data_IF_322025922648
#
_entry.id   IF_322025922648
#
_cell.length_a   1.000
_cell.length_b   1.000
_cell.length_c   1.000
_cell.angle_alpha   90.00
_cell.angle_beta   90.00
_cell.angle_gamma   90.00
#
_symmetry.space_group_name_H-M   'P 1'
#
loop_
_entity.id
_entity.type
_entity.pdbx_description
1 polymer ?
#
# COMPACT_ATOMS: atom_id res chain seq x y z
N UNK A 1 3.92 12.02 22.64
CA UNK A 1 2.84 12.56 21.45
C UNK A 1 3.58 11.81 20.70
N UNK A 2 2.72 10.98 19.73
CA UNK A 2 2.40 9.80 18.50
C UNK A 2 3.37 10.58 17.31
N UNK A 3 4.66 11.14 17.36
CA UNK A 3 4.80 11.25 16.16
C UNK A 3 4.97 10.42 14.76
N UNK A 4 4.29 10.89 14.18
CA UNK A 4 3.97 10.25 12.65
C UNK A 4 5.47 9.12 12.25
N UNK A 5 5.28 7.78 11.52
CA UNK A 5 6.26 7.41 11.28
C UNK A 5 5.65 7.09 9.47
N UNK A 6 5.86 8.60 8.78
CA UNK A 6 5.11 8.73 7.24
C UNK A 6 6.48 8.95 6.13
N UNK A 7 7.25 7.74 6.76
CA UNK A 7 8.08 7.41 5.40
C UNK A 7 8.04 6.09 5.51
N UNK A 8 7.62 5.50 4.00
CA UNK A 8 7.72 4.27 3.38
C UNK A 8 9.43 3.94 3.56
N UNK A 9 9.90 2.75 3.73
CA UNK A 9 11.11 2.36 3.76
C UNK A 9 11.53 2.57 2.15
N UNK A 10 12.65 2.87 2.08
CA UNK A 10 13.05 3.54 0.48
C UNK A 10 13.19 1.23 -0.14
N UNK A 11 13.73 0.57 0.08
CA UNK A 11 13.63 -0.49 -0.35
C UNK A 11 12.04 -0.93 -0.64
N UNK A 12 10.93 -0.52 -0.28
CA UNK A 12 9.70 -0.96 -0.12
C UNK A 12 8.99 0.05 -1.20
N UNK A 13 9.34 1.43 -0.88
CA UNK A 13 8.93 2.24 -1.78
C UNK A 13 9.51 2.17 -3.35
N UNK A 14 10.57 1.29 -3.20
CA UNK A 14 11.29 0.95 -4.83
C UNK A 14 10.81 -0.11 -5.42
N UNK A 15 9.91 -1.14 -4.30
CA UNK A 15 9.23 -2.18 -4.75
C UNK A 15 7.83 -1.53 -5.68
N UNK A 16 7.00 -0.88 -4.78
CA UNK A 16 5.74 -0.07 -5.28
C UNK A 16 5.92 0.44 -6.32
N UNK A 17 6.86 1.26 -6.27
CA UNK A 17 7.65 2.20 -7.64
C UNK A 17 7.94 1.03 -9.24
N UNK A 18 8.23 -0.10 -8.59
CA UNK A 18 8.53 -0.92 -9.67
C UNK A 18 6.77 -1.93 -10.10
N UNK A 19 6.26 -1.97 -9.23
CA UNK A 19 4.72 -2.31 -9.26
C UNK A 19 3.88 -1.37 -10.52
N UNK A 20 4.27 -0.16 -10.11
CA UNK A 20 3.56 0.91 -11.02
C UNK A 20 4.05 0.77 -12.69
N UNK A 21 5.59 1.02 -12.42
CA UNK A 21 6.14 1.03 -13.84
C UNK A 21 5.08 0.03 -14.49
N UNK A 22 5.52 -1.77 -13.83
CA UNK A 22 5.05 -2.55 -14.72
C UNK A 22 3.63 -3.02 -15.15
N UNK A 23 3.19 -2.01 -14.42
CA UNK A 23 1.38 -1.60 -14.48
C UNK A 23 0.86 -3.56 -13.73
N UNK A 24 1.91 -3.94 -13.50
CA UNK A 24 1.31 -5.61 -12.68
C UNK A 24 0.15 -5.53 -11.99
N UNK A 25 -0.30 -6.65 -11.94
CA UNK A 25 -1.79 -7.03 -11.07
C UNK A 25 -1.29 -7.41 -10.11
N UNK A 26 -1.28 -7.12 -8.57
CA UNK A 26 -0.63 -7.17 -7.48
C UNK A 26 -2.35 -8.00 -6.83
N UNK A 27 -1.15 -9.09 -5.51
CA UNK A 27 -2.74 -9.30 -4.41
C UNK A 27 -2.26 -8.18 -3.28
N UNK A 28 -3.35 -7.63 -2.40
CA UNK A 28 -3.56 -6.42 -2.04
C UNK A 28 -4.13 -7.16 -0.63
N UNK A 29 -3.58 -7.51 0.25
CA UNK A 29 -4.81 -8.01 1.83
C UNK A 29 -4.10 -6.84 2.78
N UNK A 30 -5.50 -5.80 2.41
CA UNK A 30 -5.86 -4.61 4.04
C UNK A 30 -6.56 -4.72 4.95
N UNK A 31 -6.73 -4.38 5.70
CA UNK A 31 -7.89 -4.30 6.93
C UNK A 31 -8.46 -3.00 6.51
N UNK A 32 -9.60 -3.07 6.13
CA UNK A 32 -10.94 -2.15 6.29
C UNK A 32 -11.46 -1.37 7.23
N UNK A 33 -11.71 -0.05 7.22
CA UNK A 33 -12.40 0.62 8.24
C UNK A 33 -13.11 -0.02 9.39
N UNK A 34 -13.97 -1.26 9.19
CA UNK A 34 -14.58 -2.20 9.68
C UNK A 34 -13.54 -2.72 10.74
N UNK A 35 -12.19 -3.02 10.05
CA UNK A 35 -11.90 -4.14 11.08
C UNK A 35 -11.53 -5.24 10.42
N UNK A 36 -12.23 -5.56 8.80
CA UNK A 36 -12.26 -7.41 8.52
C UNK A 36 -11.13 -6.92 7.10
N UNK A 37 -10.39 -7.94 7.09
CA UNK A 37 -9.21 -8.02 6.15
C UNK A 37 -9.70 -8.09 4.93
N UNK A 38 -9.69 -7.55 4.19
CA UNK A 38 -9.91 -7.71 2.28
C UNK A 38 -9.17 -7.97 1.93
N UNK A 39 -8.81 -8.87 0.49
CA UNK A 39 -8.02 -9.52 -0.40
C UNK A 39 -8.60 -9.01 -1.83
N UNK A 40 -7.67 -7.90 -1.92
CA UNK A 40 -7.73 -7.39 -3.98
C UNK A 40 -6.94 -7.44 -4.45
N UNK A 41 -7.37 -7.68 -6.29
CA UNK A 41 -6.28 -8.04 -6.98
C UNK A 41 -6.28 -7.24 -7.67
N UNK A 42 -5.31 -6.23 -7.64
CA UNK A 42 -5.81 -4.86 -8.56
C UNK A 42 -4.00 -4.17 -9.21
N UNK A 43 -4.05 -3.19 -9.72
CA UNK A 43 -2.72 -2.83 -10.61
C UNK A 43 -2.94 -1.49 -9.43
N UNK A 44 -1.62 -1.38 -9.17
CA UNK A 44 -1.23 0.31 -8.74
C UNK A 44 -0.93 0.80 -9.48
N UNK A 45 -1.84 2.39 -9.62
CA UNK A 45 -1.52 2.95 -10.16
C UNK A 45 -0.41 4.09 -10.35
N UNK A 46 -0.11 4.69 -8.60
CA UNK A 46 0.16 5.73 -8.14
C UNK A 46 0.67 5.76 -6.98
N UNK A 47 1.41 6.14 -6.30
CA UNK A 47 2.17 6.71 -4.91
C UNK A 47 2.29 7.82 -4.58
N UNK A 48 1.31 7.98 -3.12
CA UNK A 48 1.74 9.24 -2.99
C UNK A 48 1.38 9.72 -1.27
N UNK A 49 2.59 10.38 -1.11
CA UNK A 49 2.68 10.67 0.35
C UNK A 49 1.56 11.74 0.81
N UNK A 50 0.48 12.03 1.74
CA UNK A 50 -0.56 13.03 2.13
C UNK A 50 0.43 13.16 4.00
N UNK A 51 -0.18 14.46 4.18
CA UNK A 51 -0.09 14.33 5.76
C UNK A 51 -1.11 13.15 6.38
N UNK A 52 -0.55 12.95 7.38
CA UNK A 52 -1.24 11.58 7.83
C UNK A 52 -1.10 9.92 7.23
N UNK A 53 -0.21 10.01 6.61
CA UNK A 53 0.80 8.81 6.06
C UNK A 53 0.86 8.76 4.20
N UNK A 54 1.19 7.18 3.92
CA UNK A 54 1.64 6.88 2.54
C UNK A 54 -0.17 6.27 2.12
N UNK A 55 0.24 6.55 0.75
CA UNK A 55 -1.19 5.99 0.48
C UNK A 55 -1.15 5.38 -1.08
N UNK A 56 -1.55 4.35 -1.62
CA UNK A 56 -1.55 3.74 -2.86
C UNK A 56 -3.02 3.91 -3.66
N UNK A 57 -2.89 4.42 -4.91
CA UNK A 57 -4.23 4.64 -5.58
C UNK A 57 -3.99 3.13 -6.66
N UNK A 58 -5.20 2.60 -6.40
CA UNK A 58 -5.41 1.22 -7.77
C UNK A 58 -6.10 1.44 -9.07
N UNK A 59 -6.27 0.60 -10.24
CA UNK A 59 -6.77 1.52 -11.32
C UNK A 59 -8.08 1.33 -11.04
N UNK A 60 -9.24 0.87 -10.11
CA UNK A 60 -10.52 1.35 -10.19
C UNK A 60 -11.06 2.26 -9.38
N UNK A 61 -9.73 3.52 -9.08
CA UNK A 61 -9.89 4.53 -8.39
C UNK A 61 -10.19 3.99 -6.47
N UNK A 62 -9.96 3.06 -6.22
CA UNK A 62 -9.65 2.70 -4.91
C UNK A 62 -8.74 3.50 -4.67
N UNK A 63 -8.33 3.73 -3.46
CA UNK A 63 -7.39 4.57 -2.33
C UNK A 63 -7.17 3.67 -1.16
N UNK A 64 -6.33 3.35 -1.03
CA UNK A 64 -5.61 2.41 0.22
C UNK A 64 -4.31 2.95 0.95
N UNK A 65 -4.79 3.53 2.13
CA UNK A 65 -3.99 3.61 2.97
C UNK A 65 -2.42 2.73 3.48
N UNK A 66 -1.27 2.64 2.94
CA UNK A 66 -0.43 2.11 3.12
C UNK A 66 -0.02 1.54 4.63
N UNK A 67 -0.32 1.60 5.74
CA UNK A 67 -0.37 1.72 7.10
C UNK A 67 -1.52 0.48 7.79
N UNK A 68 -2.52 0.71 6.51
CA UNK A 68 -3.87 -0.52 6.32
C UNK A 68 -3.51 -1.93 5.49
N UNK A 69 -2.22 -1.58 4.60
CA UNK A 69 -1.84 -3.03 4.31
C UNK A 69 -0.77 -3.90 4.47
N UNK A 70 -1.48 -4.54 4.80
CA UNK A 70 -0.73 -6.04 5.79
C UNK A 70 0.19 -6.92 4.64
N UNK A 71 -0.31 -6.97 3.58
CA UNK A 71 0.38 -7.85 2.35
C UNK A 71 0.42 -7.26 1.07
N UNK A 72 1.38 -7.23 0.65
CA UNK A 72 1.68 -7.23 -0.91
C UNK A 72 2.45 -8.51 -1.62
N UNK A 73 1.33 -8.81 -2.54
CA UNK A 73 2.54 -10.19 -3.35
C UNK A 73 2.44 -11.17 -2.87
N UNK A 74 2.14 -11.92 -1.82
CA UNK A 74 2.33 -12.35 -0.85
C UNK A 74 3.25 -12.08 0.19
N UNK A 75 4.11 -11.05 0.51
CA UNK A 75 5.24 -10.53 1.29
C UNK A 75 4.24 -9.72 2.12
N UNK A 76 4.85 -9.54 3.73
CA UNK A 76 4.51 -9.10 4.42
C UNK A 76 4.87 -7.49 4.66
N UNK A 77 3.81 -6.33 4.58
CA UNK A 77 4.55 -5.09 5.39
C UNK A 77 4.97 -4.56 6.31
N UNK A 78 3.89 -5.39 7.40
CA UNK A 78 4.83 -5.25 9.15
C UNK A 78 5.76 -5.62 8.86
N UNK A 79 6.57 -6.13 8.39
CA UNK A 79 7.72 -7.39 8.70
C UNK A 79 9.51 -6.11 8.38
N UNK A 80 8.96 -4.81 7.90
CA UNK A 80 10.10 -3.81 7.57
C UNK A 80 10.06 -2.74 8.16
#
# INVERSE_FOLDING_TARGET
MAGAKPFLETSLRSKLTRYILQQQMVELVYRDASGQVQVVHSRIRDLFTRPGGDFLALDKGVLLAVDHILIIDGQNLNAY
#
